data_IF_575925514389
#
_entry.id   IF_575925514389
#
_cell.length_a   1.000
_cell.length_b   1.000
_cell.length_c   1.000
_cell.angle_alpha   90.00
_cell.angle_beta   90.00
_cell.angle_gamma   90.00
#
_symmetry.space_group_name_H-M   'P 1'
#
loop_
_entity.id
_entity.type
_entity.pdbx_description
1 polymer ?
#
# COMPACT_ATOMS: atom_id res chain seq x y z
N UNK A 1 -11.92 -13.54 51.96
CA UNK A 1 -12.34 -12.35 51.33
C UNK A 1 -10.77 -12.18 50.20
N UNK A 2 -10.63 -12.30 49.01
CA UNK A 2 -9.38 -11.82 48.28
C UNK A 2 -9.90 -10.58 48.13
N UNK A 3 -8.22 -9.58 48.67
CA UNK A 3 -8.33 -8.48 48.03
C UNK A 3 -7.66 -8.07 46.37
N UNK A 4 -8.58 -7.55 45.49
CA UNK A 4 -7.88 -7.60 44.06
C UNK A 4 -7.15 -6.24 44.50
N UNK A 5 -5.59 -6.37 43.13
CA UNK A 5 -4.73 -5.80 43.53
C UNK A 5 -4.96 -4.92 42.17
N UNK A 6 -5.45 -3.62 42.69
CA UNK A 6 -5.52 -2.81 40.75
C UNK A 6 -4.34 -2.09 40.54
N UNK A 7 -3.61 -2.52 39.24
CA UNK A 7 -2.69 -2.29 39.20
C UNK A 7 -2.83 -0.70 38.09
N UNK A 8 -1.89 0.50 38.52
CA UNK A 8 -2.51 1.74 38.22
C UNK A 8 -1.05 1.88 37.40
N UNK A 9 -0.77 2.24 36.01
CA UNK A 9 0.16 2.20 35.24
C UNK A 9 0.23 3.73 35.38
N UNK A 10 1.57 4.21 35.83
CA UNK A 10 2.32 5.44 35.99
C UNK A 10 2.74 5.89 35.09
N UNK A 11 2.32 6.49 33.39
CA UNK A 11 3.33 6.73 32.31
C UNK A 11 4.09 8.11 33.06
N UNK A 12 5.34 8.12 32.82
CA UNK A 12 6.44 9.52 33.42
C UNK A 12 5.89 10.43 32.60
N UNK A 13 5.71 11.56 32.36
CA UNK A 13 5.51 12.66 31.67
C UNK A 13 6.58 13.58 32.05
N UNK A 14 7.71 13.15 30.67
CA UNK A 14 8.96 14.26 30.85
C UNK A 14 8.21 15.71 30.19
N UNK A 15 8.07 16.56 31.90
CA UNK A 15 8.01 17.73 31.78
C UNK A 15 8.22 18.90 30.57
N UNK A 16 9.12 18.17 28.87
CA UNK A 16 9.67 19.46 28.74
C UNK A 16 9.15 19.45 26.59
N UNK A 17 7.79 19.24 26.44
CA UNK A 17 7.38 18.75 25.18
C UNK A 17 5.81 19.85 24.79
N UNK A 18 5.14 19.56 26.20
CA UNK A 18 3.77 20.53 26.03
C UNK A 18 3.41 21.83 25.50
N UNK A 19 4.66 22.86 25.41
CA UNK A 19 4.93 24.35 24.96
C UNK A 19 4.56 24.66 23.77
N UNK A 20 5.71 23.72 22.96
CA UNK A 20 5.56 23.46 21.47
C UNK A 20 4.26 23.24 20.78
N UNK A 21 3.65 22.13 21.44
CA UNK A 21 2.56 21.24 20.46
C UNK A 21 1.34 21.92 20.57
N UNK A 22 1.35 22.97 21.36
CA UNK A 22 -0.09 24.10 21.18
C UNK A 22 -0.15 25.01 19.95
N UNK A 23 1.09 25.80 19.46
CA UNK A 23 1.43 26.48 18.46
C UNK A 23 1.27 25.67 17.06
N UNK A 24 1.13 24.30 16.80
CA UNK A 24 0.85 23.74 15.55
C UNK A 24 -0.42 23.29 15.52
N UNK A 25 -1.08 23.57 16.46
CA UNK A 25 -2.69 22.77 16.21
C UNK A 25 -3.41 24.28 15.37
N UNK A 26 -3.30 23.93 13.98
CA UNK A 26 -4.05 24.84 13.09
C UNK A 26 -5.50 24.68 12.56
N UNK A 27 -6.35 25.50 13.55
CA UNK A 27 -7.76 25.51 13.60
C UNK A 27 -8.05 25.63 11.56
N UNK A 28 -8.84 24.12 12.12
CA UNK A 28 -9.43 24.31 10.42
C UNK A 28 -10.69 25.00 10.11
N UNK A 29 -10.75 25.96 10.45
CA UNK A 29 -11.41 27.33 10.03
C UNK A 29 -11.25 27.93 8.58
N UNK A 30 -10.25 28.16 8.45
CA UNK A 30 -9.95 28.75 7.05
C UNK A 30 -10.94 28.14 5.53
N UNK A 31 -10.84 26.87 6.18
CA UNK A 31 -11.40 25.40 4.86
C UNK A 31 -12.70 25.36 4.91
N UNK A 32 -13.21 26.09 6.04
CA UNK A 32 -15.30 25.64 6.38
C UNK A 32 -15.71 27.05 5.56
N UNK A 33 -15.18 28.14 5.15
CA UNK A 33 -16.12 29.26 4.52
C UNK A 33 -16.65 28.96 2.82
N UNK A 34 -15.87 27.59 2.36
CA UNK A 34 -16.24 27.33 1.01
C UNK A 34 -17.00 25.76 1.46
N UNK A 35 -17.48 25.56 2.76
CA UNK A 35 -18.67 24.02 2.53
C UNK A 35 -19.81 24.96 2.33
N UNK A 36 -20.60 24.49 1.21
CA UNK A 36 -22.04 24.89 0.82
C UNK A 36 -22.62 24.01 1.00
N UNK A 37 -22.20 22.72 2.18
CA UNK A 37 -23.03 21.42 2.71
C UNK A 37 -23.46 21.77 4.03
N UNK A 38 -23.99 22.19 4.62
CA UNK A 38 -24.51 22.63 6.00
C UNK A 38 -25.28 21.41 6.67
N UNK A 39 -25.04 19.93 6.84
CA UNK A 39 -25.69 19.12 7.38
C UNK A 39 -25.11 18.86 8.41
N UNK A 40 -25.29 19.61 9.63
CA UNK A 40 -24.50 19.34 10.98
C UNK A 40 -25.82 19.25 11.71
N UNK A 41 -25.56 17.88 12.14
CA UNK A 41 -26.50 17.20 13.49
C UNK A 41 -25.66 17.92 14.83
N UNK A 42 -26.41 18.79 15.92
CA UNK A 42 -25.88 18.89 17.21
C UNK A 42 -25.37 20.41 17.31
N UNK A 43 -26.17 21.50 17.20
CA UNK A 43 -25.85 22.73 18.16
C UNK A 43 -26.65 23.42 17.81
N UNK A 44 -27.78 23.65 18.76
CA UNK A 44 -28.56 24.64 19.46
C UNK A 44 -28.18 26.20 19.15
N UNK A 45 -29.16 26.87 17.99
CA UNK A 45 -28.66 28.60 18.45
C UNK A 45 -30.10 28.90 18.84
N UNK A 46 -30.30 29.85 19.99
CA UNK A 46 -31.35 30.41 20.43
C UNK A 46 -31.73 31.21 19.29
N UNK A 47 -32.86 31.23 18.80
CA UNK A 47 -33.82 32.07 17.80
C UNK A 47 -34.49 33.42 17.99
N UNK A 48 -33.84 34.80 17.73
CA UNK A 48 -34.20 35.94 18.12
C UNK A 48 -35.79 36.68 17.79
N UNK A 49 -36.98 36.69 18.26
CA UNK A 49 -38.28 36.77 18.01
C UNK A 49 -38.16 37.62 16.90
N UNK A 50 -38.90 37.67 15.47
CA UNK A 50 -39.52 38.89 14.65
C UNK A 50 -41.14 38.89 14.88
N UNK A 51 -42.11 39.81 16.18
CA UNK A 51 -42.65 40.16 16.06
C UNK A 51 -43.84 40.00 14.43
N UNK A 52 -45.04 39.56 15.04
CA UNK A 52 -46.42 39.49 14.68
C UNK A 52 -46.98 41.00 14.00
N UNK A 53 -47.20 41.21 12.85
CA UNK A 53 -48.22 42.41 12.30
C UNK A 53 -49.46 41.84 11.76
N UNK A 54 -50.43 42.31 12.42
CA UNK A 54 -51.89 41.96 12.09
C UNK A 54 -52.48 42.97 11.21
N UNK A 55 -53.79 42.18 10.34
CA UNK A 55 -54.61 42.91 9.18
C UNK A 55 -53.89 43.62 7.67
N UNK A 56 -54.47 42.87 7.16
CA UNK A 56 -56.03 43.25 6.46
C UNK A 56 -56.80 42.38 5.27
N UNK A 57 -57.99 41.98 5.81
CA UNK A 57 -58.53 41.45 4.75
C UNK A 57 -59.39 42.22 3.88
N UNK A 58 -59.94 42.29 2.36
CA UNK A 58 -61.01 41.35 2.20
C UNK A 58 -61.86 40.64 1.39
N UNK A 59 -62.56 39.67 1.53
CA UNK A 59 -63.80 39.41 0.82
C UNK A 59 -64.14 38.49 -0.19
N UNK A 60 -64.32 37.02 0.38
CA UNK A 60 -65.63 36.67 -0.72
C UNK A 60 -65.33 36.28 -1.99
N UNK A 61 -65.19 34.67 -2.26
CA UNK A 61 -65.51 34.25 -3.46
C UNK A 61 -66.03 32.88 -3.15
N UNK A 62 -67.17 31.84 -3.47
CA UNK A 62 -67.99 30.79 -3.30
C UNK A 62 -66.62 29.11 -3.89
N UNK A 63 -66.81 28.12 -2.89
CA UNK A 63 -66.26 27.30 -3.42
C UNK A 63 -66.66 26.08 -4.66
N UNK A 64 -65.57 26.21 -5.45
CA UNK A 64 -65.31 25.34 -6.44
C UNK A 64 -64.65 23.92 -5.45
N UNK A 65 -66.23 22.55 -5.50
CA UNK A 65 -65.44 21.18 -4.80
C UNK A 65 -64.63 20.95 -5.63
N UNK A 66 -63.03 20.97 -5.88
CA UNK A 66 -62.55 20.09 -6.77
C UNK A 66 -61.99 19.01 -6.06
N UNK A 67 -62.33 18.28 -6.14
CA UNK A 67 -61.75 16.73 -5.75
C UNK A 67 -60.37 16.92 -5.46
N UNK A 68 -59.26 17.50 -5.11
CA UNK A 68 -58.11 17.38 -4.93
C UNK A 68 -58.21 15.63 -4.13
N UNK A 69 -57.39 14.62 -4.94
CA UNK A 69 -56.85 13.53 -4.89
C UNK A 69 -55.56 14.18 -4.55
N UNK A 70 -55.74 14.23 -3.41
CA UNK A 70 -54.46 13.96 -2.53
C UNK A 70 -54.15 12.64 -2.41
N UNK A 71 -52.84 12.42 -3.54
CA UNK A 71 -51.75 11.21 -3.21
C UNK A 71 -50.88 11.80 -2.33
N UNK A 72 -51.58 10.64 -1.16
CA UNK A 72 -50.64 10.53 0.37
C UNK A 72 -48.81 10.06 -0.85
N UNK A 73 -48.24 11.29 -0.71
CA UNK A 73 -46.88 10.76 -0.92
C UNK A 73 -46.45 10.72 0.44
N UNK A 74 -46.62 9.02 0.29
CA UNK A 74 -46.09 8.30 2.12
C UNK A 74 -44.69 8.46 1.84
N UNK A 75 -44.41 9.78 2.05
CA UNK A 75 -42.88 10.23 2.13
C UNK A 75 -42.52 8.93 3.55
N UNK A 76 -40.82 9.02 3.60
CA UNK A 76 -40.65 7.62 4.11
C UNK A 76 -40.55 8.22 5.95
N UNK A 77 -41.54 7.30 6.69
CA UNK A 77 -41.49 7.32 7.53
C UNK A 77 -40.36 6.89 8.91
N UNK A 78 -40.27 7.96 9.51
CA UNK A 78 -38.89 8.05 10.37
C UNK A 78 -38.79 6.78 10.90
N UNK A 79 -38.08 6.48 11.36
CA UNK A 79 -38.09 5.09 12.57
C UNK A 79 -39.05 5.46 13.90
N UNK A 80 -40.03 5.09 14.38
CA UNK A 80 -39.81 5.84 15.45
C UNK A 80 -39.49 4.75 16.81
N UNK A 81 -39.83 5.91 17.92
CA UNK A 81 -38.75 4.91 19.37
C UNK A 81 -40.02 3.93 19.55
N UNK A 82 -41.26 3.18 18.66
CA UNK A 82 -41.82 2.34 18.87
C UNK A 82 -41.53 1.68 18.07
N UNK A 83 -40.82 1.59 16.57
CA UNK A 83 -40.09 0.68 16.29
C UNK A 83 -38.87 0.07 16.63
N UNK A 84 -38.49 0.49 17.70
CA UNK A 84 -37.31 0.01 18.42
C UNK A 84 -37.51 -0.08 19.92
N UNK A 85 -38.58 -0.73 20.70
CA UNK A 85 -39.24 -0.59 21.69
C UNK A 85 -40.31 -1.47 21.75
N UNK A 86 -41.12 -1.66 20.39
CA UNK A 86 -42.56 -2.51 20.99
C UNK A 86 -41.82 -4.01 20.86
N UNK A 87 -43.12 -4.90 20.95
CA UNK A 87 -42.85 -6.27 20.79
C UNK A 87 -42.46 -6.82 19.48
N UNK A 88 -43.42 -5.84 18.51
CA UNK A 88 -43.34 -5.73 16.91
C UNK A 88 -43.12 -4.89 16.45
N UNK A 89 -41.83 -4.71 15.90
CA UNK A 89 -41.52 -3.26 15.18
C UNK A 89 -42.20 -3.60 14.15
N UNK A 90 -43.16 -2.05 13.37
CA UNK A 90 -43.59 -1.49 12.33
C UNK A 90 -43.09 -2.33 10.71
N UNK A 91 -43.41 -2.54 9.59
CA UNK A 91 -43.33 -2.97 8.40
C UNK A 91 -42.18 -1.81 7.92
N UNK A 92 -42.25 -0.66 8.00
CA UNK A 92 -41.24 0.49 7.53
C UNK A 92 -39.73 0.24 8.22
N UNK A 93 -39.79 -0.15 9.50
CA UNK A 93 -38.60 -0.54 10.10
C UNK A 93 -37.70 -1.54 9.11
N UNK A 94 -38.61 -2.83 8.89
CA UNK A 94 -38.09 -3.97 8.67
C UNK A 94 -37.75 -3.41 7.06
N UNK A 95 -38.22 -2.85 6.07
CA UNK A 95 -38.14 -2.22 4.83
C UNK A 95 -36.45 -1.57 5.24
N UNK A 96 -36.36 -0.68 6.04
CA UNK A 96 -35.36 0.00 5.66
C UNK A 96 -34.16 -0.32 6.57
N UNK A 97 -34.34 -1.93 7.12
CA UNK A 97 -33.26 -2.55 7.59
C UNK A 97 -32.34 -3.78 6.45
N UNK A 98 -33.90 -4.10 5.59
CA UNK A 98 -33.30 -4.77 4.65
C UNK A 98 -32.55 -3.89 3.60
N UNK A 99 -33.35 -2.91 2.93
CA UNK A 99 -32.49 -1.92 2.17
C UNK A 99 -30.99 -1.17 2.55
N UNK A 100 -30.98 -1.34 3.96
CA UNK A 100 -29.36 -1.26 4.44
C UNK A 100 -28.56 -2.54 4.53
N UNK A 101 -28.99 -3.70 4.27
CA UNK A 101 -28.52 -4.84 4.60
C UNK A 101 -27.65 -4.95 2.78
N UNK A 102 -29.23 -4.70 2.49
CA UNK A 102 -28.85 -4.62 0.84
C UNK A 102 -27.51 -3.89 0.42
N UNK A 103 -27.86 -2.42 0.32
CA UNK A 103 -27.20 -1.93 0.20
C UNK A 103 -25.14 -2.61 0.85
N UNK A 104 -25.22 -2.73 2.11
CA UNK A 104 -24.01 -3.37 2.27
C UNK A 104 -23.34 -5.18 2.22
N UNK A 105 -24.17 -5.75 1.84
CA UNK A 105 -23.79 -7.02 0.81
C UNK A 105 -23.76 -6.65 -0.30
N UNK A 106 -24.42 -5.41 -1.50
CA UNK A 106 -23.97 -5.23 -2.99
C UNK A 106 -22.64 -4.54 -2.98
N UNK A 107 -22.09 -3.52 -1.45
CA UNK A 107 -21.17 -2.85 -1.26
C UNK A 107 -19.82 -4.29 -0.97
N UNK A 108 -19.73 -5.42 -0.47
CA UNK A 108 -19.11 -5.80 0.00
C UNK A 108 -18.84 -7.24 -1.19
N UNK A 109 -20.21 -7.31 -1.97
CA UNK A 109 -19.80 -8.09 -3.12
C UNK A 109 -18.74 -7.18 -4.46
N UNK A 110 -19.21 -5.87 -4.28
CA UNK A 110 -18.12 -5.45 -5.60
C UNK A 110 -16.98 -5.24 -4.65
N UNK A 111 -16.50 -4.79 -3.22
CA UNK A 111 -15.35 -5.09 -3.05
C UNK A 111 -14.59 -6.35 -3.27
N UNK A 112 -15.35 -7.44 -3.08
CA UNK A 112 -15.16 -8.63 -3.33
C UNK A 112 -14.68 -9.33 -4.83
N UNK A 113 -15.26 -8.80 -5.79
CA UNK A 113 -15.11 -8.85 -7.03
C UNK A 113 -13.95 -7.98 -7.41
N UNK A 114 -13.55 -6.44 -6.83
CA UNK A 114 -12.70 -5.63 -7.22
C UNK A 114 -10.93 -7.04 -6.48
N UNK A 115 -11.72 -7.05 -5.28
CA UNK A 115 -10.32 -8.03 -4.29
C UNK A 115 -9.86 -8.91 -5.27
N UNK A 116 -10.34 -9.83 -6.13
CA UNK A 116 -10.12 -10.71 -6.86
C UNK A 116 -9.88 -10.37 -8.18
N UNK A 117 -10.36 -9.21 -8.85
CA UNK A 117 -9.16 -8.75 -9.85
C UNK A 117 -7.92 -7.90 -9.50
N UNK A 118 -7.72 -7.61 -8.18
CA UNK A 118 -6.26 -7.06 -7.74
C UNK A 118 -5.59 -8.77 -7.94
N UNK A 119 -6.24 -9.87 -6.73
CA UNK A 119 -5.28 -10.83 -6.78
C UNK A 119 -4.63 -11.48 -8.45
N UNK A 120 -5.82 -11.66 -9.22
CA UNK A 120 -5.42 -12.00 -10.36
C UNK A 120 -4.14 -11.32 -11.21
N UNK A 121 -4.43 -9.72 -10.77
CA UNK A 121 -3.43 -8.87 -11.46
C UNK A 121 -1.91 -9.05 -10.88
N UNK A 122 -1.91 -9.36 -9.29
CA UNK A 122 -0.86 -9.39 -8.48
C UNK A 122 -0.20 -11.11 -8.88
N UNK A 123 -1.24 -12.04 -8.94
CA UNK A 123 -0.23 -13.03 -9.24
C UNK A 123 -0.15 -13.42 -10.64
N UNK A 124 -0.28 -12.97 -11.73
CA UNK A 124 0.45 -12.77 -12.89
C UNK A 124 1.59 -12.08 -13.05
N UNK A 125 1.33 -10.97 -12.44
CA UNK A 125 2.85 -10.09 -11.89
C UNK A 125 3.95 -10.99 -11.42
N UNK A 126 3.48 -11.95 -10.52
CA UNK A 126 4.04 -12.50 -9.61
C UNK A 126 5.04 -13.67 -10.26
N UNK A 127 3.96 -14.05 -11.23
CA UNK A 127 4.59 -15.13 -12.31
C UNK A 127 5.82 -14.95 -12.88
N UNK A 128 5.35 -13.48 -13.77
CA UNK A 128 6.47 -12.90 -14.36
C UNK A 128 7.77 -12.42 -14.16
N UNK A 129 7.52 -12.37 -12.72
CA UNK A 129 9.08 -12.03 -11.74
C UNK A 129 9.48 -13.10 -11.54
N UNK A 130 9.06 -14.15 -11.50
CA UNK A 130 9.66 -15.20 -10.59
C UNK A 130 10.41 -15.91 -12.11
N UNK A 131 9.69 -15.82 -13.51
CA UNK A 131 10.05 -16.06 -14.42
C UNK A 131 11.45 -15.72 -15.18
N UNK A 132 11.76 -14.31 -15.28
CA UNK A 132 12.80 -13.21 -15.30
C UNK A 132 13.75 -13.48 -13.79
N UNK A 133 13.49 -14.13 -12.98
CA UNK A 133 14.23 -14.21 -12.34
C UNK A 133 15.25 -15.62 -12.30
N UNK A 134 14.25 -16.82 -13.04
CA UNK A 134 14.94 -17.85 -13.33
C UNK A 134 15.58 -17.82 -14.61
N UNK A 135 15.45 -16.82 -15.50
CA UNK A 135 16.31 -16.87 -17.03
C UNK A 135 17.51 -15.61 -16.07
N UNK A 136 17.35 -14.92 -15.28
CA UNK A 136 18.63 -14.34 -14.70
C UNK A 136 19.11 -15.04 -13.96
N UNK A 137 18.77 -15.99 -13.21
CA UNK A 137 19.88 -17.49 -12.44
C UNK A 137 20.48 -18.05 -13.40
N UNK A 138 19.64 -18.58 -15.08
CA UNK A 138 20.46 -19.20 -15.82
C UNK A 138 21.44 -18.83 -16.36
N UNK A 139 21.29 -17.35 -16.64
CA UNK A 139 22.03 -16.36 -16.88
C UNK A 139 23.46 -16.05 -16.37
N UNK A 140 23.55 -16.25 -14.92
CA UNK A 140 24.51 -15.98 -14.44
C UNK A 140 25.42 -17.66 -14.32
N UNK A 141 24.72 -18.76 -14.30
CA UNK A 141 25.17 -20.48 -13.90
C UNK A 141 26.17 -20.32 -15.55
N UNK A 142 25.54 -19.90 -16.97
CA UNK A 142 26.26 -19.68 -18.07
C UNK A 142 27.45 -19.06 -17.73
N UNK A 143 27.14 -17.96 -17.60
CA UNK A 143 28.60 -16.94 -16.99
C UNK A 143 29.85 -17.71 -15.80
N UNK A 144 29.01 -18.10 -15.07
CA UNK A 144 29.90 -19.30 -14.35
C UNK A 144 30.71 -20.51 -14.94
N UNK A 145 29.90 -21.05 -15.78
CA UNK A 145 30.19 -22.27 -16.68
C UNK A 145 31.48 -21.38 -17.90
N UNK A 146 31.35 -20.29 -18.46
CA UNK A 146 31.83 -19.87 -19.23
C UNK A 146 33.67 -19.03 -18.44
N UNK A 147 33.17 -18.86 -17.14
CA UNK A 147 34.33 -18.34 -16.60
C UNK A 147 34.85 -19.37 -15.92
N UNK A 148 35.04 -20.55 -15.78
CA UNK A 148 35.55 -21.83 -15.24
C UNK A 148 36.05 -22.39 -16.51
N UNK A 149 35.53 -22.99 -17.68
CA UNK A 149 36.10 -23.26 -18.80
C UNK A 149 37.03 -22.01 -19.25
N UNK A 150 37.17 -21.16 -19.04
CA UNK A 150 38.64 -20.16 -19.33
C UNK A 150 39.33 -20.36 -18.14
N UNK A 151 39.24 -20.33 -17.54
CA UNK A 151 40.50 -20.47 -16.13
C UNK A 151 40.79 -22.30 -16.66
N UNK A 152 40.24 -23.11 -16.95
CA UNK A 152 40.55 -24.64 -17.49
C UNK A 152 41.37 -24.26 -18.56
N UNK A 153 40.87 -23.37 -19.65
CA UNK A 153 41.74 -23.72 -21.01
C UNK A 153 43.34 -23.02 -20.95
N UNK A 154 43.15 -21.57 -19.99
CA UNK A 154 44.35 -21.24 -19.84
C UNK A 154 45.61 -22.39 -18.73
N UNK A 155 45.13 -23.17 -17.87
CA UNK A 155 45.30 -24.14 -17.32
C UNK A 155 46.47 -25.15 -18.15
N UNK A 156 45.43 -25.40 -18.84
CA UNK A 156 45.77 -26.84 -19.82
C UNK A 156 46.84 -26.09 -21.01
N UNK A 157 46.45 -25.38 -21.71
CA UNK A 157 46.93 -25.08 -22.93
C UNK A 157 48.27 -23.58 -22.75
N UNK A 158 48.33 -22.52 -21.58
CA UNK A 158 49.23 -21.88 -21.70
C UNK A 158 50.38 -22.22 -20.97
N UNK A 159 49.44 -22.71 -19.84
CA UNK A 159 51.28 -22.85 -18.72
C UNK A 159 51.75 -23.75 -19.07
N UNK A 160 51.96 -25.05 -19.80
CA UNK A 160 52.27 -25.78 -20.22
C UNK A 160 53.47 -25.41 -21.34
N UNK A 161 52.78 -24.74 -22.30
CA UNK A 161 53.36 -23.24 -23.13
C UNK A 161 54.64 -23.15 -22.87
N UNK A 162 54.16 -22.20 -21.85
CA UNK A 162 55.48 -21.00 -21.27
C UNK A 162 56.27 -21.58 -20.52
N UNK A 163 56.01 -23.15 -19.84
CA UNK A 163 57.12 -23.82 -19.24
C UNK A 163 57.93 -24.39 -20.08
N UNK A 164 57.20 -24.55 -21.51
CA UNK A 164 58.40 -25.38 -22.46
C UNK A 164 58.88 -24.59 -23.34
N UNK A 165 59.03 -22.92 -23.15
CA UNK A 165 59.87 -22.29 -23.59
C UNK A 165 60.95 -21.50 -22.78
N UNK A 166 60.13 -21.95 -21.27
CA UNK A 166 61.22 -20.85 -19.97
C UNK A 166 62.38 -22.30 -20.18
N UNK A 167 62.04 -23.89 -20.37
CA UNK A 167 62.85 -24.94 -20.02
C UNK A 167 63.91 -24.95 -21.29
N UNK A 168 63.42 -24.63 -22.86
CA UNK A 168 63.99 -24.43 -24.00
C UNK A 168 65.03 -23.53 -23.80
N UNK A 169 64.99 -22.04 -23.06
CA UNK A 169 65.67 -21.10 -23.36
C UNK A 169 66.79 -21.45 -22.05
N UNK A 170 66.05 -22.26 -21.10
CA UNK A 170 67.56 -22.52 -20.08
C UNK A 170 68.31 -23.65 -20.75
N UNK A 171 68.15 -24.46 -21.96
CA UNK A 171 68.74 -25.33 -22.30
C UNK A 171 69.44 -24.92 -23.46
N UNK A 172 68.93 -24.21 -24.00
CA UNK A 172 69.52 -23.24 -24.96
C UNK A 172 71.02 -22.61 -24.46
N UNK A 173 70.81 -21.92 -23.52
CA UNK A 173 71.95 -21.11 -22.68
C UNK A 173 72.81 -22.31 -21.93
N UNK A 174 72.59 -23.26 -21.17
CA UNK A 174 73.43 -24.14 -21.07
C UNK A 174 74.38 -24.65 -22.14
N UNK A 175 73.81 -25.09 -23.19
CA UNK A 175 74.08 -25.17 -24.93
C UNK A 175 75.67 -24.38 -24.93
N UNK A 176 75.21 -23.17 -25.12
CA UNK A 176 75.79 -21.75 -25.27
C UNK A 176 77.13 -21.89 -24.66
N UNK A 177 77.06 -21.97 -23.18
CA UNK A 177 77.88 -22.12 -22.30
C UNK A 177 79.18 -22.96 -22.03
N UNK A 178 78.32 -24.23 -22.67
CA UNK A 178 79.47 -25.70 -23.14
C UNK A 178 80.08 -25.67 -23.89
N UNK A 179 79.64 -25.14 -25.48
CA UNK A 179 80.53 -24.93 -26.62
C UNK A 179 81.59 -23.83 -26.42
N UNK A 180 81.37 -22.63 -25.56
CA UNK A 180 82.24 -21.56 -25.07
C UNK A 180 83.42 -22.52 -24.26
N UNK A 181 83.42 -23.34 -23.60
CA UNK A 181 84.24 -24.07 -22.43
C UNK A 181 85.49 -24.83 -23.36
N UNK A 182 84.44 -25.55 -24.66
CA UNK A 182 85.45 -26.48 -25.05
C UNK A 182 86.20 -25.71 -26.29
N UNK A 183 86.15 -24.43 -26.67
CA UNK A 183 87.24 -23.78 -27.26
C UNK A 183 88.31 -23.57 -26.49
N UNK A 184 88.31 -23.08 -25.26
CA UNK A 184 89.77 -23.10 -24.63
C UNK A 184 90.69 -23.94 -24.27
N UNK A 185 90.19 -25.61 -24.97
CA UNK A 185 90.93 -26.68 -24.38
C UNK A 185 91.54 -27.31 -25.36
N UNK A 186 91.81 -27.00 -26.46
CA UNK A 186 92.46 -27.05 -27.86
C UNK A 186 94.21 -26.20 -27.78
N UNK A 187 94.31 -24.94 -26.68
CA UNK A 187 95.11 -23.92 -26.69
C UNK A 187 96.39 -24.63 -25.81
N UNK A 188 96.70 -25.63 -25.19
CA UNK A 188 97.23 -26.45 -24.03
C UNK A 188 97.39 -27.53 -23.86
N UNK A 189 97.95 -27.92 -25.36
CA UNK A 189 98.46 -29.36 -25.74
C UNK A 189 99.87 -29.25 -26.85
N UNK A 190 100.63 -28.21 -26.39
CA UNK A 190 102.03 -28.87 -26.64
C UNK A 190 103.30 -28.55 -25.85
#
# INVERSE_FOLDING_TARGET
MKTEKKVIIKIASDEQSTADNMRSRRTFRDLQQTAIDKENVGRYTPMKEAKLNRLEKPELKKPKVLMQHKSIQVGDSPITSEDLTSDAPGADYWKKLAETTQSALNNSLQENEKLKEDIAVLQEENKVCKEMLEESRHLVEVLQFLSNLKADFILVYQIPSHHKYAVKEFQDRVSEIIDEKDDDRDENAD
#
